data_IF_852085362117
#
_entry.id   IF_852085362117
#
_cell.length_a   1.000
_cell.length_b   1.000
_cell.length_c   1.000
_cell.angle_alpha   90.00
_cell.angle_beta   90.00
_cell.angle_gamma   90.00
#
_symmetry.space_group_name_H-M   'P 1'
#
loop_
_entity.id
_entity.type
_entity.pdbx_description
1 polymer ?
#
# COMPACT_ATOMS: atom_id res chain seq x y z
N UNK A 1 10.80 -14.06 -3.43
CA UNK A 1 10.33 -12.92 -2.39
C UNK A 1 11.69 -12.33 -1.93
N UNK A 2 11.21 -10.57 -2.00
CA UNK A 2 12.11 -9.63 -2.15
C UNK A 2 11.63 -8.89 -0.65
N UNK A 3 12.96 -8.09 0.05
CA UNK A 3 12.05 -7.13 0.62
C UNK A 3 12.50 -5.72 -0.27
N UNK A 4 10.99 -4.93 -0.09
CA UNK A 4 11.11 -3.66 -1.08
C UNK A 4 10.50 -2.24 0.06
N UNK A 5 11.38 -1.33 -0.13
CA UNK A 5 10.85 -0.24 0.51
C UNK A 5 9.79 0.48 -0.69
N UNK A 6 8.47 0.33 0.37
CA UNK A 6 7.36 0.89 -0.25
C UNK A 6 6.83 2.15 0.25
N UNK A 7 7.11 3.10 -0.95
CA UNK A 7 6.59 4.69 -0.65
C UNK A 7 5.04 4.61 -0.93
N UNK A 8 4.86 5.26 -0.01
CA UNK A 8 3.30 5.98 -0.11
C UNK A 8 3.05 7.30 0.60
N UNK A 9 2.21 8.34 0.58
CA UNK A 9 2.22 9.50 1.30
C UNK A 9 2.74 9.99 1.83
N UNK A 10 2.56 9.62 2.87
CA UNK A 10 2.85 9.80 4.12
C UNK A 10 4.31 9.11 4.89
N UNK A 11 4.55 7.99 4.26
CA UNK A 11 5.59 7.33 4.69
C UNK A 11 6.32 6.36 3.81
N UNK A 12 7.05 5.21 4.74
CA UNK A 12 7.23 3.79 3.31
C UNK A 12 6.61 2.65 4.47
N UNK A 13 6.90 1.97 3.96
CA UNK A 13 6.58 -0.26 4.63
C UNK A 13 7.66 -0.65 3.77
N UNK A 14 8.46 -1.16 4.69
CA UNK A 14 8.84 -2.24 4.57
C UNK A 14 8.49 -3.48 4.33
N UNK A 15 8.30 -3.96 3.06
CA UNK A 15 7.83 -5.79 3.18
C UNK A 15 8.12 -6.46 2.08
N UNK A 16 7.60 -7.73 2.51
CA UNK A 16 8.11 -8.77 1.34
C UNK A 16 6.76 -8.93 0.42
N UNK A 17 7.48 -8.66 -0.72
CA UNK A 17 6.92 -9.19 -2.47
C UNK A 17 6.87 -9.94 -3.32
N UNK A 18 6.11 -10.42 -3.81
CA UNK A 18 6.32 -11.36 -4.77
C UNK A 18 7.25 -10.28 -6.28
N UNK A 19 8.09 -10.95 -7.03
CA UNK A 19 8.43 -10.64 -8.18
C UNK A 19 7.88 -10.09 -8.73
N UNK A 20 6.43 -10.21 -9.17
CA UNK A 20 5.65 -9.40 -9.90
C UNK A 20 4.91 -8.30 -9.30
N UNK A 21 4.42 -8.47 -7.92
CA UNK A 21 4.53 -7.15 -7.20
C UNK A 21 5.46 -5.92 -6.88
N UNK A 22 6.97 -6.24 -7.07
CA UNK A 22 8.16 -5.83 -6.98
C UNK A 22 8.21 -5.02 -8.55
N UNK A 23 7.89 -5.51 -10.06
CA UNK A 23 7.84 -4.96 -11.11
C UNK A 23 6.08 -3.62 -10.90
N UNK A 24 5.33 -4.14 -10.71
CA UNK A 24 4.39 -3.35 -10.17
C UNK A 24 4.38 -1.95 -9.57
N UNK A 25 5.56 -1.94 -8.27
CA UNK A 25 5.89 -1.12 -7.57
C UNK A 25 7.18 -0.47 -7.95
N UNK A 26 7.57 -0.89 -8.98
CA UNK A 26 8.48 0.12 -9.51
C UNK A 26 8.02 0.66 -11.08
N UNK A 27 7.75 2.04 -10.61
CA UNK A 27 7.41 3.10 -12.06
C UNK A 27 8.50 3.44 -12.41
N UNK A 28 9.50 3.00 -12.96
CA UNK A 28 10.60 3.62 -13.85
C UNK A 28 11.23 4.71 -13.63
N UNK A 29 10.76 5.46 -11.68
CA UNK A 29 11.17 6.69 -11.02
C UNK A 29 12.45 6.38 -10.41
N UNK A 30 12.41 5.52 -9.89
CA UNK A 30 13.67 4.74 -9.34
C UNK A 30 13.43 4.50 -7.80
N UNK A 31 12.29 4.61 -7.52
CA UNK A 31 11.49 4.11 -6.47
C UNK A 31 10.21 3.54 -6.37
N UNK A 32 10.06 2.60 -5.55
CA UNK A 32 8.89 1.71 -5.71
C UNK A 32 7.93 2.24 -5.15
N UNK A 33 6.33 1.63 -5.22
CA UNK A 33 4.93 2.78 -4.66
C UNK A 33 3.65 1.61 -4.23
N UNK A 34 3.54 2.14 -2.98
CA UNK A 34 1.86 1.62 -2.50
C UNK A 34 1.15 1.09 -3.57
N UNK A 35 0.97 2.21 -4.29
CA UNK A 35 -0.45 2.15 -5.10
C UNK A 35 -0.87 1.10 -5.94
N UNK A 36 0.10 1.01 -6.57
CA UNK A 36 0.54 0.12 -7.88
C UNK A 36 0.05 -1.54 -7.40
N UNK A 37 0.67 -1.68 -6.65
CA UNK A 37 0.89 -3.50 -5.80
C UNK A 37 -0.62 -3.71 -5.21
N UNK A 38 -1.36 -2.80 -5.16
CA UNK A 38 -2.55 -3.34 -4.38
C UNK A 38 -2.36 -3.81 -2.27
N UNK A 39 -3.10 -4.61 -2.19
CA UNK A 39 -3.60 -4.80 -0.67
C UNK A 39 -2.12 -5.07 -0.50
N UNK A 40 -1.50 -5.56 0.78
CA UNK A 40 -0.26 -6.29 1.12
C UNK A 40 -0.87 -6.84 2.97
N UNK A 41 -0.49 -7.89 2.69
CA UNK A 41 -0.88 -8.62 4.19
C UNK A 41 -0.04 -8.53 4.96
N UNK A 42 -0.34 -7.84 6.58
CA UNK A 42 0.00 -7.45 7.53
C UNK A 42 1.47 -8.06 7.77
N UNK A 43 1.16 -9.59 7.59
CA UNK A 43 2.44 -11.05 7.82
C UNK A 43 3.43 -10.43 6.98
N UNK A 44 3.32 -9.74 5.64
CA UNK A 44 4.33 -9.96 4.81
C UNK A 44 5.03 -8.23 5.48
N UNK A 45 4.60 -7.30 6.02
CA UNK A 45 5.61 -6.01 6.50
C UNK A 45 6.32 -6.05 7.75
N UNK A 46 7.87 -5.60 7.39
CA UNK A 46 8.08 -5.92 8.10
C UNK A 46 8.09 -4.84 9.28
N UNK A 47 8.56 -3.77 8.74
CA UNK A 47 8.53 -2.43 9.47
C UNK A 47 8.11 -1.32 8.49
N UNK A 48 7.35 -0.44 9.22
CA UNK A 48 7.33 1.45 8.41
C UNK A 48 7.36 2.37 9.33
N UNK A 49 7.69 3.04 8.06
CA UNK A 49 8.34 4.66 8.83
C UNK A 49 6.94 5.80 8.66
N UNK A 50 6.90 6.15 9.80
CA UNK A 50 5.67 7.87 9.07
C UNK A 50 6.67 8.92 9.23
N UNK A 51 6.35 9.36 8.38
CA UNK A 51 6.81 10.63 8.33
C UNK A 51 6.07 11.88 9.38
N UNK A 52 4.98 11.24 9.94
CA UNK A 52 4.40 12.30 10.20
C UNK A 52 4.96 12.43 12.00
N UNK A 53 5.18 10.90 12.55
CA UNK A 53 6.01 10.66 13.98
C UNK A 53 7.60 10.74 13.60
N UNK A 54 8.20 10.79 11.91
CA UNK A 54 9.43 11.11 11.70
C UNK A 54 10.15 9.76 12.59
N UNK A 55 9.75 8.86 12.30
CA UNK A 55 9.90 7.39 13.51
C UNK A 55 9.71 6.06 12.98
N UNK A 56 10.87 5.35 12.54
CA UNK A 56 10.44 4.08 12.41
C UNK A 56 9.61 2.95 13.26
N UNK A 57 9.05 1.84 12.87
CA UNK A 57 8.19 1.47 13.63
C UNK A 57 8.26 -0.35 13.19
N UNK A 58 8.38 -0.98 14.34
CA UNK A 58 8.58 -2.66 13.89
C UNK A 58 7.25 -2.85 13.80
N UNK A 59 6.97 -4.33 12.78
CA UNK A 59 5.77 -4.74 12.56
C UNK A 59 4.92 -3.72 10.91
N UNK A 60 3.46 -4.07 11.57
CA UNK A 60 2.68 -3.88 10.12
C UNK A 60 1.97 -2.18 10.78
N UNK A 61 1.74 -1.39 10.25
CA UNK A 61 1.12 -0.34 10.04
C UNK A 61 -0.73 -1.05 10.03
N UNK A 62 -1.44 -0.02 10.74
CA UNK A 62 -2.77 -0.55 10.82
C UNK A 62 -3.83 -0.14 9.57
N UNK A 63 -4.31 -1.43 9.21
CA UNK A 63 -4.57 -1.65 7.20
C UNK A 63 -6.56 -1.23 7.67
N UNK A 64 -6.69 0.00 7.48
CA UNK A 64 -8.26 0.56 7.16
C UNK A 64 -8.87 0.69 5.83
N UNK A 65 -9.57 -0.54 5.68
CA UNK A 65 -10.36 -0.91 4.54
C UNK A 65 -11.23 0.07 4.63
N UNK A 66 -11.92 0.63 3.43
CA UNK A 66 -12.86 1.21 3.11
C UNK A 66 -13.91 1.01 2.85
N UNK A 67 -14.99 0.72 3.54
CA UNK A 67 -16.61 0.29 3.66
C UNK A 67 -17.35 -0.07 2.01
N UNK A 68 -16.88 1.09 1.22
CA UNK A 68 -17.62 1.47 -0.32
C UNK A 68 -16.65 0.37 -1.32
N UNK A 69 -16.88 -0.61 -1.57
CA UNK A 69 -15.76 -1.56 -2.15
C UNK A 69 -16.84 -1.50 -3.80
N UNK A 70 -16.54 -1.92 -4.74
CA UNK A 70 -16.89 -1.86 -6.21
C UNK A 70 -17.44 -0.52 -6.85
N UNK A 71 -17.04 0.29 -6.20
CA UNK A 71 -17.00 2.02 -7.17
C UNK A 71 -16.51 1.60 -8.60
N UNK A 72 -17.52 2.01 -9.67
CA UNK A 72 -17.03 2.12 -11.34
C UNK A 72 -16.52 3.44 -11.28
N UNK A 73 -14.92 3.60 -11.17
CA UNK A 73 -14.52 4.76 -11.27
C UNK A 73 -14.24 4.87 -12.83
N UNK A 74 -14.39 4.19 -13.73
CA UNK A 74 -14.32 4.29 -15.38
C UNK A 74 -14.99 2.91 -16.25
N UNK A 75 -14.89 3.65 -17.38
CA UNK A 75 -15.78 2.64 -18.54
C UNK A 75 -14.88 1.36 -18.73
N UNK A 76 -15.13 0.17 -17.81
CA UNK A 76 -14.79 -1.15 -17.80
C UNK A 76 -13.82 -1.33 -16.85
N UNK A 77 -13.56 -0.26 -15.78
CA UNK A 77 -12.65 -0.26 -14.57
C UNK A 77 -13.84 -0.17 -13.07
N UNK A 78 -13.63 -1.63 -12.13
CA UNK A 78 -14.31 -1.22 -11.08
C UNK A 78 -13.33 -1.30 -9.91
N UNK A 79 -13.65 -0.14 -8.62
CA UNK A 79 -12.75 -0.20 -7.64
C UNK A 79 -13.10 -1.21 -6.81
N UNK A 80 -12.20 -2.18 -6.76
CA UNK A 80 -13.03 -3.73 -5.80
C UNK A 80 -12.88 -3.43 -4.49
N UNK A 81 -11.49 -2.98 -4.00
CA UNK A 81 -11.13 -2.72 -2.92
C UNK A 81 -10.47 -1.24 -2.85
N UNK A 82 -10.40 -0.43 -2.09
CA UNK A 82 -9.66 0.56 -1.84
C UNK A 82 -9.07 0.43 -0.10
N UNK A 83 -8.19 0.57 0.50
CA UNK A 83 -7.90 1.15 1.65
C UNK A 83 -6.55 1.43 2.07
N UNK A 84 -6.54 2.18 3.47
CA UNK A 84 -5.38 3.04 3.51
C UNK A 84 -4.27 2.32 4.98
N UNK A 85 -3.11 2.15 4.35
CA UNK A 85 -2.04 1.80 5.75
C UNK A 85 -1.90 2.93 6.66
N UNK A 86 -2.26 3.28 7.97
CA UNK A 86 -2.17 3.92 9.04
C UNK A 86 -1.34 3.77 10.41
N UNK A 87 -0.84 5.03 10.92
CA UNK A 87 0.36 4.78 11.27
C UNK A 87 -0.37 4.35 12.97
N UNK A 88 0.25 3.44 13.48
CA UNK A 88 -0.64 2.61 15.11
C UNK A 88 -0.21 3.76 16.17
N UNK A 89 0.85 5.01 15.86
CA UNK A 89 0.96 5.77 17.48
C UNK A 89 0.42 6.64 17.10
N UNK A 90 0.02 7.69 15.74
CA UNK A 90 -0.70 8.78 15.38
C UNK A 90 -1.52 8.23 14.30
N UNK A 91 -2.22 7.60 13.89
CA UNK A 91 -3.04 7.29 13.15
C UNK A 91 -3.04 8.04 11.61
N UNK A 92 -1.93 8.60 11.47
CA UNK A 92 -1.73 8.79 10.22
C UNK A 92 -1.74 8.36 9.23
N UNK A 93 -1.81 8.60 7.78
CA UNK A 93 -1.93 7.98 6.43
C UNK A 93 -0.32 7.49 6.40
N UNK A 94 0.38 6.47 6.26
CA UNK A 94 1.57 6.18 5.65
C UNK A 94 1.57 6.22 4.21
N UNK A 95 0.67 5.13 3.58
CA UNK A 95 -0.05 5.13 2.19
C UNK A 95 -1.61 4.70 1.91
N UNK A 96 -1.86 4.60 1.09
CA UNK A 96 -3.09 4.28 0.39
C UNK A 96 -2.70 3.07 -1.10
N UNK A 97 -3.56 1.95 -0.65
CA UNK A 97 -3.73 1.11 -1.75
C UNK A 97 -5.41 0.89 -2.44
N UNK A 98 -5.35 0.42 -3.93
CA UNK A 98 -6.51 0.06 -4.76
C UNK A 98 -6.21 -0.83 -5.10
N UNK A 99 -6.94 -1.68 -5.12
CA UNK A 99 -7.19 -2.66 -6.12
C UNK A 99 -8.74 -2.75 -6.96
N UNK A 100 -7.91 -2.29 -8.94
CA UNK A 100 -8.82 -2.20 -9.62
C UNK A 100 -9.09 -3.68 -10.30
N UNK A 101 -10.10 -4.45 -10.45
CA UNK A 101 -10.90 -5.18 -11.53
C UNK A 101 -11.35 -4.21 -12.77
N UNK A 102 -10.98 -5.16 -14.23
CA UNK A 102 -11.05 -4.77 -15.31
C UNK A 102 -13.27 -5.63 -15.41
N UNK A 103 -14.13 -4.93 -15.40
CA UNK A 103 -15.46 -5.44 -15.85
C UNK A 103 -15.28 -5.65 -17.29
N UNK A 104 -16.18 -7.25 -17.21
CA UNK A 104 -16.00 -7.66 -18.21
C UNK A 104 -16.94 -7.41 -19.32
#
# INVERSE_FOLDING_TARGET
MVVLELHGSGGHIFADVTDEQAKKADLGVGKCFLAPIGKLEEQKMQKYFCKKCESEFDGSPKIQIEESPNEPVADGLILKERGQYTCSKCSSIIGEYRVFEQGQ
#
